data_IF_054208416862
#
_entry.id   IF_054208416862
#
_cell.length_a   1.000
_cell.length_b   1.000
_cell.length_c   1.000
_cell.angle_alpha   90.00
_cell.angle_beta   90.00
_cell.angle_gamma   90.00
#
_symmetry.space_group_name_H-M   'P 1'
#
loop_
_entity.id
_entity.type
_entity.pdbx_description
1 polymer ?
#
# COMPACT_ATOMS: atom_id res chain seq x y z
N UNK A 1 -9.09 -11.04 30.24
CA UNK A 1 -10.43 -10.57 29.54
C UNK A 1 -11.18 -9.55 29.65
N UNK A 2 -11.13 -8.75 31.18
CA UNK A 2 -11.56 -7.68 31.15
C UNK A 2 -10.88 -6.28 31.01
N UNK A 3 -10.02 -6.54 30.12
CA UNK A 3 -9.72 -5.17 29.31
C UNK A 3 -10.44 -5.04 27.89
N UNK A 4 -10.64 -6.49 27.16
CA UNK A 4 -11.56 -6.73 26.30
C UNK A 4 -12.94 -6.09 26.21
N UNK A 5 -13.91 -6.33 27.50
CA UNK A 5 -15.21 -6.53 27.78
C UNK A 5 -15.32 -5.12 28.15
N UNK A 6 -14.06 -4.57 28.43
CA UNK A 6 -14.10 -2.56 28.47
C UNK A 6 -14.11 -2.20 26.94
N UNK A 7 -13.53 -2.26 26.55
CA UNK A 7 -13.21 -1.95 25.27
C UNK A 7 -14.33 -2.20 24.10
N UNK A 8 -15.07 -3.63 24.58
CA UNK A 8 -16.52 -3.36 23.53
C UNK A 8 -17.68 -3.03 24.18
N UNK A 9 -17.64 -2.65 25.76
CA UNK A 9 -18.43 -1.71 26.33
C UNK A 9 -18.63 0.05 25.96
N UNK A 10 -17.13 0.39 25.94
CA UNK A 10 -16.30 1.95 25.25
C UNK A 10 -17.32 1.76 23.91
N UNK A 11 -17.11 0.63 22.70
CA UNK A 11 -17.52 0.73 21.46
C UNK A 11 -19.40 1.05 20.99
N UNK A 12 -20.02 -0.31 22.12
CA UNK A 12 -20.85 0.56 22.77
C UNK A 12 -21.70 1.63 23.01
N UNK A 13 -20.83 2.28 24.00
CA UNK A 13 -21.59 3.56 24.31
C UNK A 13 -21.66 4.98 23.34
N UNK A 14 -20.10 4.34 22.65
CA UNK A 14 -20.04 5.29 21.51
C UNK A 14 -21.20 5.06 20.40
N UNK A 15 -21.56 4.27 20.14
CA UNK A 15 -22.36 3.40 18.92
C UNK A 15 -24.02 4.03 19.49
N UNK A 16 -23.95 4.45 20.76
CA UNK A 16 -25.87 4.74 20.96
C UNK A 16 -25.59 6.17 20.98
N UNK A 17 -24.76 7.31 20.90
CA UNK A 17 -24.25 8.63 21.10
C UNK A 17 -24.32 9.03 19.20
N UNK A 18 -23.71 7.83 18.74
CA UNK A 18 -23.85 8.16 16.78
C UNK A 18 -24.98 7.68 16.25
N UNK A 19 -25.80 7.02 17.13
CA UNK A 19 -26.75 6.67 16.11
C UNK A 19 -28.80 7.73 16.60
N UNK A 20 -27.74 8.11 17.38
CA UNK A 20 -29.07 9.71 17.52
C UNK A 20 -28.85 10.71 16.40
N UNK A 21 -27.64 11.15 15.95
CA UNK A 21 -26.99 11.92 15.05
C UNK A 21 -27.35 11.02 13.62
N UNK A 22 -26.90 10.12 13.65
CA UNK A 22 -27.14 9.51 12.21
C UNK A 22 -28.70 9.34 11.80
N UNK A 23 -29.52 9.12 12.70
CA UNK A 23 -31.10 9.50 12.72
C UNK A 23 -31.69 10.71 12.04
N UNK A 24 -30.98 11.67 12.24
CA UNK A 24 -31.24 13.18 12.07
C UNK A 24 -30.57 13.32 10.25
N UNK A 25 -29.79 12.60 9.96
CA UNK A 25 -28.57 12.90 8.46
C UNK A 25 -29.26 12.02 7.67
N UNK A 26 -29.55 11.00 8.12
CA UNK A 26 -29.97 9.82 6.84
C UNK A 26 -31.73 10.32 6.50
N UNK A 27 -31.69 11.32 6.95
CA UNK A 27 -33.69 11.46 6.49
C UNK A 27 -33.07 12.97 5.34
N UNK A 28 -31.78 13.49 5.16
CA UNK A 28 -31.17 14.37 3.72
C UNK A 28 -30.15 13.81 2.85
N UNK A 29 -30.88 13.17 2.17
CA UNK A 29 -30.07 13.23 0.85
C UNK A 29 -28.50 11.92 0.60
N UNK A 30 -28.19 11.95 -0.54
CA UNK A 30 -27.24 11.19 -1.15
C UNK A 30 -25.61 11.57 -0.07
N UNK A 31 -25.16 10.31 -0.02
CA UNK A 31 -24.13 10.16 0.46
C UNK A 31 -23.15 10.81 -0.31
N UNK A 32 -22.19 11.57 -0.15
CA UNK A 32 -21.11 11.77 -0.65
C UNK A 32 -20.15 10.90 -1.31
N UNK A 33 -19.42 11.16 -3.04
CA UNK A 33 -18.21 9.97 -2.83
C UNK A 33 -17.17 10.71 -2.17
N UNK A 34 -16.29 9.92 -1.92
CA UNK A 34 -15.12 9.98 -1.29
C UNK A 34 -13.77 10.04 -1.99
N UNK A 35 -12.99 10.89 -2.14
CA UNK A 35 -11.74 10.04 -2.33
C UNK A 35 -10.79 10.92 -1.46
N UNK A 36 -9.68 9.83 -1.26
CA UNK A 36 -8.38 10.23 -0.26
C UNK A 36 -7.19 9.54 -0.38
N UNK A 37 -6.21 9.56 0.19
CA UNK A 37 -4.90 9.42 -0.22
C UNK A 37 -3.68 9.77 0.96
N UNK A 38 -3.30 8.81 1.04
CA UNK A 38 -2.37 8.80 2.52
C UNK A 38 -0.96 8.18 2.69
N UNK A 39 -0.31 8.35 3.68
CA UNK A 39 0.93 7.58 3.83
C UNK A 39 0.46 5.93 4.20
N UNK A 40 1.48 5.45 3.53
CA UNK A 40 1.02 3.82 4.21
C UNK A 40 2.46 3.06 5.03
N UNK A 41 1.97 1.96 5.77
CA UNK A 41 3.39 2.01 6.92
C UNK A 41 2.79 0.45 6.08
N UNK A 42 3.62 -0.96 5.71
CA UNK A 42 3.50 -1.87 5.54
C UNK A 42 4.21 -3.29 6.25
N UNK A 43 3.22 -4.03 7.02
CA UNK A 43 4.36 -4.96 8.01
C UNK A 43 3.90 -6.43 7.18
N UNK A 44 5.51 -7.02 6.65
CA UNK A 44 5.04 -8.26 6.41
C UNK A 44 4.55 -9.20 7.29
N UNK A 45 3.44 -10.48 7.14
CA UNK A 45 3.70 -11.09 7.96
C UNK A 45 3.37 -12.81 7.38
N UNK A 46 4.28 -13.41 8.10
CA UNK A 46 4.22 -15.43 8.29
C UNK A 46 4.88 -15.01 7.33
N UNK A 47 5.23 -16.15 6.24
CA UNK A 47 6.00 -16.59 4.73
C UNK A 47 6.95 -15.18 4.39
N UNK A 48 5.94 -14.65 4.55
CA UNK A 48 6.49 -12.63 3.74
C UNK A 48 7.54 -11.91 4.70
N UNK A 49 7.49 -11.98 5.62
CA UNK A 49 7.99 -11.56 7.38
C UNK A 49 8.81 -12.41 7.01
N UNK A 50 9.48 -13.95 7.56
CA UNK A 50 10.58 -14.86 6.99
C UNK A 50 11.17 -14.55 6.14
N UNK A 51 10.60 -14.20 5.06
CA UNK A 51 11.58 -14.07 3.62
C UNK A 51 12.45 -12.51 3.89
N UNK A 52 11.15 -11.99 3.98
CA UNK A 52 11.66 -10.23 3.93
C UNK A 52 12.12 -9.51 5.18
N UNK A 53 11.52 -10.03 6.66
CA UNK A 53 11.70 -9.30 7.50
C UNK A 53 12.07 -7.38 7.80
N UNK A 54 11.31 -7.06 6.78
CA UNK A 54 11.62 -5.63 6.60
C UNK A 54 10.13 -5.14 6.24
N UNK A 55 9.79 -3.85 7.11
CA UNK A 55 8.45 -2.65 6.76
C UNK A 55 8.83 -2.05 5.59
N UNK A 56 7.87 -1.72 5.21
CA UNK A 56 7.45 -1.24 3.71
C UNK A 56 6.69 0.02 3.93
N UNK A 57 7.39 1.20 3.05
CA UNK A 57 7.00 2.61 3.20
C UNK A 57 6.05 2.94 1.66
N UNK A 58 5.07 3.68 2.03
CA UNK A 58 4.18 4.01 0.82
C UNK A 58 3.32 4.40 0.77
N UNK A 59 2.86 5.09 -0.42
CA UNK A 59 1.61 6.08 -0.53
C UNK A 59 0.48 5.08 -0.99
N UNK A 60 -0.91 5.52 -0.26
CA UNK A 60 -2.02 4.65 -1.12
C UNK A 60 -3.59 5.98 -1.24
N UNK A 61 -4.24 5.51 -2.30
CA UNK A 61 -5.40 6.21 -2.51
C UNK A 61 -6.46 5.59 -2.65
N UNK A 62 -7.71 5.75 -2.18
CA UNK A 62 -8.89 5.27 -2.57
C UNK A 62 -9.92 6.28 -2.58
N UNK A 63 -10.56 6.23 -3.67
CA UNK A 63 -11.68 6.26 -4.48
C UNK A 63 -13.41 5.48 -3.88
N UNK A 64 -14.58 6.04 -3.38
CA UNK A 64 -15.68 5.51 -3.07
C UNK A 64 -16.78 6.02 -3.75
N UNK A 65 -17.49 5.39 -3.57
CA UNK A 65 -19.24 5.74 -4.42
C UNK A 65 -20.51 5.27 -3.55
N UNK A 66 -20.93 6.28 -2.91
CA UNK A 66 -22.47 4.97 -2.07
C UNK A 66 -23.57 4.74 -2.81
N UNK A 67 -23.51 3.77 -2.18
CA UNK A 67 -25.04 2.97 -2.67
C UNK A 67 -25.96 3.63 -2.22
N UNK A 68 -27.00 4.24 -3.00
CA UNK A 68 -28.47 5.21 -2.91
C UNK A 68 -29.14 4.99 -1.80
N UNK A 69 -29.13 3.21 -1.30
CA UNK A 69 -30.17 2.71 -0.24
C UNK A 69 -29.46 1.74 0.70
N UNK A 70 -28.44 1.56 0.59
CA UNK A 70 -27.38 1.04 1.69
C UNK A 70 -26.31 0.89 2.43
N UNK A 71 -26.17 1.09 3.37
CA UNK A 71 -24.69 1.50 4.12
C UNK A 71 -23.39 1.37 3.45
N UNK A 72 -23.52 0.47 1.93
CA UNK A 72 -22.03 0.08 1.31
C UNK A 72 -22.11 1.53 0.46
N UNK A 73 -20.31 2.09 -0.39
CA UNK A 73 -20.09 1.98 -0.85
C UNK A 73 -19.13 1.36 -1.96
N UNK A 74 -18.81 1.28 -3.06
CA UNK A 74 -17.78 0.67 -3.94
C UNK A 74 -16.96 1.53 -4.29
N UNK A 75 -15.82 1.01 -4.23
CA UNK A 75 -14.74 1.57 -5.31
C UNK A 75 -14.01 0.92 -5.22
N UNK A 76 -12.61 1.83 -5.37
CA UNK A 76 -11.35 1.47 -6.27
C UNK A 76 -10.07 1.95 -4.91
N UNK A 77 -9.31 1.17 -5.29
CA UNK A 77 -7.69 1.35 -4.08
C UNK A 77 -6.53 1.25 -4.72
N UNK A 78 -5.67 1.68 -4.39
CA UNK A 78 -4.43 2.14 -5.29
C UNK A 78 -3.26 2.65 -4.51
N UNK A 79 -2.63 1.00 -4.11
CA UNK A 79 -1.28 0.97 -3.18
C UNK A 79 -0.21 1.07 -4.00
N UNK A 80 1.24 2.29 -3.79
CA UNK A 80 2.39 2.01 -3.76
C UNK A 80 3.37 1.98 -2.48
N UNK A 81 4.58 0.87 -2.59
CA UNK A 81 5.17 0.84 -1.21
C UNK A 81 6.70 0.28 -1.62
N UNK A 82 7.41 0.95 -1.16
CA UNK A 82 8.74 0.77 -1.50
C UNK A 82 9.11 -0.56 -0.70
N UNK A 83 9.59 -1.78 -1.44
CA UNK A 83 10.09 -2.54 -0.69
C UNK A 83 11.80 -2.24 -0.25
N UNK A 84 12.43 -2.16 -0.97
CA UNK A 84 14.18 -1.70 -0.97
C UNK A 84 14.13 -1.23 -2.23
N UNK A 85 15.75 -0.45 -1.39
CA UNK A 85 17.02 -0.24 -2.85
C UNK A 85 18.31 -0.80 -2.47
N UNK A 86 18.93 -1.15 -3.24
CA UNK A 86 20.56 -0.97 -3.11
C UNK A 86 21.22 -0.24 -4.10
N UNK A 87 22.33 0.34 -3.83
CA UNK A 87 23.39 0.94 -4.37
C UNK A 87 24.90 0.33 -4.58
N UNK A 88 25.49 0.41 -5.64
CA UNK A 88 26.77 -0.40 -5.80
C UNK A 88 27.53 0.56 -6.62
N UNK A 89 28.54 0.78 -6.67
CA UNK A 89 29.57 0.89 -7.62
C UNK A 89 29.87 -0.18 -8.74
N UNK A 90 29.63 0.51 -10.26
CA UNK A 90 29.92 -0.54 -11.19
C UNK A 90 30.87 -0.04 -12.19
N UNK A 91 32.18 -0.86 -12.57
CA UNK A 91 33.01 -0.41 -13.55
C UNK A 91 32.18 -0.78 -14.90
N UNK A 92 31.90 0.27 -15.49
CA UNK A 92 31.60 -0.12 -17.08
C UNK A 92 32.13 0.11 -18.09
N UNK A 93 32.84 -1.14 -18.48
CA UNK A 93 33.76 -1.33 -19.71
C UNK A 93 32.96 -0.89 -21.10
N UNK A 94 32.91 0.49 -21.48
CA UNK A 94 32.73 0.52 -22.82
C UNK A 94 33.60 0.31 -23.57
N UNK A 95 33.60 -0.06 -24.72
CA UNK A 95 34.78 0.08 -26.36
C UNK A 95 35.02 1.46 -26.21
N UNK A 96 36.05 1.98 -26.10
CA UNK A 96 36.85 3.09 -26.55
C UNK A 96 36.64 3.95 -25.56
N UNK A 97 36.29 3.71 -24.36
CA UNK A 97 36.34 4.52 -23.14
C UNK A 97 36.61 4.20 -21.93
N UNK A 98 37.85 5.05 -21.25
CA UNK A 98 39.08 4.86 -20.27
C UNK A 98 37.87 4.33 -18.81
N UNK A 99 37.86 3.23 -18.46
CA UNK A 99 37.70 2.71 -17.61
C UNK A 99 36.51 3.44 -16.51
N UNK A 100 34.86 3.80 -16.65
CA UNK A 100 34.31 4.62 -16.19
C UNK A 100 33.68 3.87 -14.67
N UNK A 101 33.58 4.49 -13.68
CA UNK A 101 32.83 4.59 -12.70
C UNK A 101 31.62 4.12 -12.83
N UNK A 102 30.10 3.58 -12.85
CA UNK A 102 29.28 3.86 -12.45
C UNK A 102 28.59 3.47 -11.18
N UNK A 103 27.38 3.85 -11.06
CA UNK A 103 26.70 3.20 -9.63
C UNK A 103 25.51 2.81 -10.78
N UNK A 104 25.59 1.64 -9.88
CA UNK A 104 23.78 1.25 -10.23
C UNK A 104 23.31 1.05 -9.07
N UNK A 105 22.05 1.07 -9.11
CA UNK A 105 20.76 1.61 -8.21
C UNK A 105 19.56 0.86 -8.46
N UNK A 106 19.37 -0.54 -7.94
CA UNK A 106 18.23 -1.48 -7.43
C UNK A 106 17.12 -1.06 -6.90
N UNK A 107 15.52 -1.03 -7.79
CA UNK A 107 15.02 -0.37 -6.76
C UNK A 107 13.60 -1.63 -6.43
N UNK A 108 13.13 -1.82 -5.22
CA UNK A 108 11.89 -3.18 -5.50
C UNK A 108 10.79 -2.41 -5.27
N UNK A 109 9.40 -2.22 -5.91
CA UNK A 109 8.52 -1.82 -5.43
C UNK A 109 7.31 -2.78 -5.58
N UNK A 110 6.22 -2.72 -5.05
CA UNK A 110 5.08 -3.05 -4.76
C UNK A 110 3.99 -1.95 -5.91
N UNK A 111 3.09 -2.59 -6.04
CA UNK A 111 1.80 -1.85 -6.72
C UNK A 111 0.72 -2.70 -6.45
N UNK A 112 -0.48 -2.10 -5.42
CA UNK A 112 -1.55 -2.63 -5.20
C UNK A 112 -2.54 -1.78 -6.12
N UNK A 113 -3.78 -2.88 -6.55
CA UNK A 113 -4.62 -2.44 -7.26
C UNK A 113 -6.10 -3.20 -7.12
N UNK A 114 -6.97 -2.46 -5.79
CA UNK A 114 -8.20 -3.31 -5.48
C UNK A 114 -9.44 -2.54 -5.94
N UNK A 115 -10.18 -3.39 -6.18
CA UNK A 115 -11.91 -3.32 -5.78
C UNK A 115 -12.29 -3.11 -4.63
N UNK A 116 -12.89 -2.00 -4.05
CA UNK A 116 -13.43 -2.56 -2.52
C UNK A 116 -15.09 -1.90 -2.46
N UNK A 117 -15.66 -3.10 -1.61
CA UNK A 117 -16.65 -2.69 -1.17
C UNK A 117 -16.94 -2.22 0.70
N UNK A 118 -17.36 -1.11 0.83
CA UNK A 118 -17.32 -0.16 2.31
C UNK A 118 -17.95 -0.16 2.88
N UNK A 119 -18.40 -0.77 3.57
CA UNK A 119 -19.78 -0.59 4.79
C UNK A 119 -19.05 0.51 5.76
N UNK A 120 -20.52 1.39 6.08
CA UNK A 120 -20.28 2.95 6.34
C UNK A 120 -21.08 2.60 6.85
N UNK A 121 -21.67 2.28 8.20
CA UNK A 121 -23.13 2.72 8.64
C UNK A 121 -23.54 4.02 9.68
N UNK A 122 -22.32 4.46 9.92
CA UNK A 122 -22.26 5.69 10.81
C UNK A 122 -22.02 6.50 9.98
N UNK A 123 -22.75 7.69 9.72
CA UNK A 123 -21.98 9.06 9.10
C UNK A 123 -22.47 9.86 10.12
N UNK A 124 -21.05 11.04 10.07
CA UNK A 124 -21.11 12.24 10.97
C UNK A 124 -19.64 12.58 11.30
N UNK A 125 -19.05 13.61 12.39
CA UNK A 125 -17.73 13.78 12.27
C UNK A 125 -16.83 12.90 12.87
N UNK A 126 -17.36 11.65 12.90
CA UNK A 126 -16.38 10.19 13.24
C UNK A 126 -17.26 9.52 12.69
N UNK A 127 -16.40 8.59 11.87
CA UNK A 127 -17.63 7.40 10.80
C UNK A 127 -16.45 6.50 10.41
N UNK A 128 -16.54 5.42 11.59
CA UNK A 128 -16.06 4.15 11.13
C UNK A 128 -16.58 3.32 10.07
N UNK A 129 -15.91 2.73 9.41
CA UNK A 129 -16.20 1.49 8.43
C UNK A 129 -15.46 0.39 8.40
N UNK A 130 -15.79 -0.90 7.79
CA UNK A 130 -15.28 -1.88 7.34
C UNK A 130 -15.57 -1.86 5.58
N UNK A 131 -14.62 -3.07 5.10
CA UNK A 131 -13.81 -2.83 3.65
C UNK A 131 -13.48 -4.52 3.62
N UNK A 132 -14.01 -5.10 2.24
CA UNK A 132 -13.66 -6.02 1.79
C UNK A 132 -12.93 -5.48 0.33
N UNK A 133 -12.28 -6.73 -0.09
CA UNK A 133 -10.81 -5.51 -1.22
C UNK A 133 -10.56 -7.33 -1.48
N UNK A 134 -10.69 -7.01 -2.97
CA UNK A 134 -10.30 -8.20 -4.06
C UNK A 134 -9.58 -7.41 -5.30
N UNK A 135 -8.34 -7.90 -6.17
CA UNK A 135 -8.04 -7.07 -6.55
C UNK A 135 -6.33 -8.04 -7.22
N UNK A 136 -5.27 -6.93 -7.34
CA UNK A 136 -3.80 -7.66 -8.06
C UNK A 136 -3.01 -6.94 -7.04
N UNK A 137 -1.66 -7.55 -7.30
CA UNK A 137 -0.63 -6.91 -6.06
C UNK A 137 0.74 -7.40 -7.68
N UNK A 138 1.29 -5.96 -7.61
CA UNK A 138 2.42 -6.18 -8.87
C UNK A 138 3.83 -5.71 -8.47
N UNK A 139 4.92 -7.20 -8.31
CA UNK A 139 5.99 -6.67 -7.70
C UNK A 139 7.09 -6.73 -8.85
N UNK A 140 7.71 -4.91 -9.21
CA UNK A 140 8.46 -4.56 -9.73
C UNK A 140 9.71 -4.46 -9.33
N UNK A 141 11.21 -4.96 -9.79
CA UNK A 141 12.23 -4.36 -9.43
C UNK A 141 13.21 -4.20 -10.61
N UNK A 142 13.76 -3.14 -10.50
CA UNK A 142 14.38 -2.08 -11.56
C UNK A 142 15.96 -1.94 -11.23
N UNK A 143 17.01 -2.53 -12.26
CA UNK A 143 18.06 -1.90 -11.96
C UNK A 143 18.25 -0.75 -12.73
N UNK A 144 18.33 0.49 -12.97
CA UNK A 144 19.52 1.70 -13.36
C UNK A 144 21.02 1.90 -12.95
N UNK A 145 21.51 1.60 -14.05
CA UNK A 145 23.13 1.76 -13.82
C UNK A 145 23.32 3.62 -14.46
N UNK A 146 23.99 4.41 -13.79
CA UNK A 146 24.01 5.62 -13.86
C UNK A 146 25.52 6.12 -13.94
N UNK A 147 25.92 6.74 -14.66
CA UNK A 147 27.52 6.99 -14.94
C UNK A 147 28.00 8.41 -15.13
N UNK A 148 28.69 9.19 -13.99
CA UNK A 148 29.63 10.21 -14.12
C UNK A 148 29.62 10.57 -14.86
N UNK A 149 29.00 11.69 -15.30
CA UNK A 149 28.96 13.03 -16.45
C UNK A 149 27.74 13.06 -17.23
N UNK A 150 26.81 11.70 -17.44
CA UNK A 150 25.72 11.65 -17.78
C UNK A 150 24.65 11.53 -17.55
N UNK A 151 23.99 12.92 -18.05
CA UNK A 151 22.06 13.13 -17.11
C UNK A 151 21.37 11.83 -17.63
N UNK A 152 21.43 11.01 -17.94
CA UNK A 152 20.86 9.53 -18.30
C UNK A 152 21.24 8.41 -18.57
N UNK A 153 20.55 7.42 -17.20
CA UNK A 153 20.62 6.31 -16.95
C UNK A 153 21.12 5.52 -18.45
N UNK A 154 22.16 4.58 -18.21
CA UNK A 154 23.25 4.14 -19.21
C UNK A 154 22.49 2.59 -19.62
N UNK A 155 21.80 2.51 -18.72
CA UNK A 155 21.32 0.78 -19.03
C UNK A 155 20.16 1.02 -17.92
N UNK A 156 18.86 0.64 -18.34
CA UNK A 156 17.76 0.42 -17.49
C UNK A 156 17.41 -0.98 -17.69
N UNK A 157 16.87 -1.87 -16.76
CA UNK A 157 16.70 -3.42 -16.80
C UNK A 157 15.64 -3.69 -15.72
N UNK A 158 14.62 -4.63 -16.02
CA UNK A 158 13.62 -4.97 -15.23
C UNK A 158 13.71 -6.57 -14.82
N UNK A 159 14.56 -6.90 -13.52
CA UNK A 159 15.11 -7.64 -13.02
C UNK A 159 13.78 -8.80 -12.63
N UNK A 160 12.56 -8.37 -11.72
CA UNK A 160 11.63 -9.15 -11.35
C UNK A 160 10.32 -7.91 -12.01
N UNK A 161 9.41 -9.10 -12.84
CA UNK A 161 8.11 -8.52 -13.06
C UNK A 161 6.59 -9.19 -12.84
N UNK A 162 6.38 -9.58 -11.59
CA UNK A 162 5.57 -10.64 -11.23
C UNK A 162 3.87 -10.01 -10.74
N UNK A 163 3.01 -10.59 -10.90
CA UNK A 163 1.53 -10.13 -11.11
C UNK A 163 0.56 -11.17 -10.30
N UNK A 164 -0.04 -10.93 -8.66
CA UNK A 164 -0.22 -11.94 -8.23
C UNK A 164 -1.59 -11.74 -7.81
N UNK A 165 -2.76 -12.34 -8.07
CA UNK A 165 -4.29 -12.18 -7.06
C UNK A 165 -3.91 -11.93 -5.59
N UNK A 166 -5.04 -10.93 -5.11
CA UNK A 166 -4.95 -10.82 -3.90
C UNK A 166 -6.34 -10.38 -3.49
N UNK A 167 -6.76 -10.74 -2.06
CA UNK A 167 -7.84 -10.31 -1.51
C UNK A 167 -7.43 -10.56 0.19
N UNK A 168 -8.36 -8.92 0.53
CA UNK A 168 -8.23 -8.65 1.71
C UNK A 168 -9.53 -8.03 2.35
N UNK A 169 -9.20 -7.60 3.46
CA UNK A 169 -10.28 -6.37 4.53
C UNK A 169 -9.25 -5.62 4.79
N UNK A 170 -9.82 -4.31 5.17
CA UNK A 170 -9.83 -3.39 6.64
C UNK A 170 -11.06 -2.75 6.98
N UNK A 171 -9.91 -1.91 7.75
CA UNK A 171 -11.28 -0.90 8.59
C UNK A 171 -10.84 -0.04 9.27
N UNK A 172 -11.42 1.30 9.44
CA UNK A 172 -10.86 2.61 9.55
C UNK A 172 -12.12 3.38 10.42
N UNK A 173 -11.69 4.82 10.58
CA UNK A 173 -11.94 5.82 10.90
C UNK A 173 -11.79 6.93 9.94
N UNK A 174 -12.68 7.85 9.60
CA UNK A 174 -12.82 9.05 8.91
C UNK A 174 -13.43 10.33 9.95
N UNK A 175 -12.36 10.85 10.38
CA UNK A 175 -12.75 12.15 10.98
C UNK A 175 -12.81 13.64 9.90
N UNK A 176 -14.32 13.97 9.97
CA UNK A 176 -14.35 14.85 9.10
C UNK A 176 -14.84 16.14 10.10
N UNK A 177 -14.23 16.94 10.42
CA UNK A 177 -14.37 18.52 11.46
C UNK A 177 -14.94 19.16 10.39
N UNK A 178 -15.45 19.07 8.85
CA UNK A 178 -16.17 20.05 8.12
C UNK A 178 -16.72 19.11 7.26
N UNK A 179 -17.05 20.04 6.17
CA UNK A 179 -18.40 19.38 5.28
C UNK A 179 -17.41 18.63 4.29
N UNK A 180 -16.25 19.00 3.52
CA UNK A 180 -15.26 18.40 2.59
C UNK A 180 -14.40 17.46 3.07
N UNK A 181 -13.77 18.08 3.60
CA UNK A 181 -12.56 17.35 4.27
C UNK A 181 -12.75 16.26 5.13
N UNK A 182 -11.61 15.19 5.62
CA UNK A 182 -12.02 14.28 6.42
C UNK A 182 -10.50 13.82 6.55
N UNK A 183 -9.92 13.72 8.02
CA UNK A 183 -8.59 12.92 8.06
C UNK A 183 -9.35 11.49 8.11
N UNK A 184 -7.97 10.20 7.46
CA UNK A 184 -8.53 8.86 7.45
C UNK A 184 -7.57 7.77 8.33
N UNK A 185 -8.34 7.30 9.53
CA UNK A 185 -6.87 5.96 9.74
C UNK A 185 -7.37 4.80 9.34
N UNK A 186 -6.51 4.22 8.77
CA UNK A 186 -7.10 3.00 7.91
C UNK A 186 -5.94 1.54 8.43
N UNK A 187 -6.17 0.53 8.65
CA UNK A 187 -5.85 -0.71 8.85
C UNK A 187 -6.06 -1.56 8.00
N UNK A 188 -5.41 -2.55 7.10
CA UNK A 188 -5.46 -3.05 6.60
C UNK A 188 -4.76 -4.44 6.26
N UNK A 189 -5.54 -5.43 6.10
CA UNK A 189 -4.86 -6.97 6.13
C UNK A 189 -4.86 -7.96 4.50
N UNK A 190 -3.91 -7.58 3.62
CA UNK A 190 -4.02 -8.27 2.70
C UNK A 190 -3.07 -9.55 2.88
N UNK A 191 -4.03 -10.86 1.90
CA UNK A 191 -3.32 -11.88 1.74
C UNK A 191 -3.13 -12.19 -0.17
N UNK A 192 -2.24 -12.30 -0.46
CA UNK A 192 -1.26 -12.38 -1.50
C UNK A 192 -1.47 -13.79 -2.42
N UNK A 193 -0.84 -14.59 -3.00
CA UNK A 193 -0.21 -15.52 -3.06
C UNK A 193 1.33 -15.51 -3.63
N UNK A 194 1.27 -16.85 -3.29
CA UNK A 194 3.11 -16.99 -3.82
C UNK A 194 3.44 -16.35 -4.72
N UNK A 195 4.54 -15.79 -4.59
CA UNK A 195 5.35 -14.77 -6.01
C UNK A 195 7.00 -14.97 -5.27
N UNK A 196 7.88 -14.74 -7.08
CA UNK A 196 9.07 -14.82 -6.90
C UNK A 196 9.39 -13.54 -6.83
N UNK A 197 10.02 -13.13 -6.11
CA UNK A 197 10.93 -11.66 -6.10
C UNK A 197 12.15 -11.12 -5.89
N UNK A 198 12.89 -10.37 -6.25
CA UNK A 198 14.03 -9.88 -6.25
C UNK A 198 14.78 -9.61 -5.07
N UNK A 199 15.55 -10.23 -4.23
CA UNK A 199 15.92 -9.10 -3.24
C UNK A 199 17.19 -8.28 -3.26
N UNK A 200 16.89 -7.18 -3.03
CA UNK A 200 17.65 -6.01 -3.72
C UNK A 200 18.89 -5.63 -2.86
N UNK A 201 18.99 -6.79 -1.50
CA UNK A 201 20.40 -6.50 -1.01
C UNK A 201 21.42 -7.86 -1.82
N UNK A 202 20.87 -9.12 -1.95
CA UNK A 202 21.67 -10.02 -2.58
C UNK A 202 22.22 -9.80 -3.75
N UNK A 203 22.00 -8.17 -4.64
CA UNK A 203 22.66 -7.62 -5.26
C UNK A 203 24.20 -7.90 -5.38
N UNK A 204 25.16 -9.04 -6.21
CA UNK A 204 26.43 -8.52 -6.54
C UNK A 204 26.77 -8.47 -7.58
N UNK A 205 27.83 -8.13 -8.20
CA UNK A 205 28.47 -7.56 -9.33
C UNK A 205 29.61 -8.10 -9.22
N UNK A 206 29.80 -8.98 -10.51
CA UNK A 206 31.07 -9.68 -9.92
C UNK A 206 32.50 -9.03 -10.88
N UNK A 207 33.68 -9.37 -11.07
CA UNK A 207 34.76 -8.27 -11.63
C UNK A 207 34.40 -8.43 -13.15
N UNK A 208 33.96 -9.44 -13.63
CA UNK A 208 33.44 -9.42 -15.10
C UNK A 208 32.03 -8.39 -15.57
N UNK A 209 31.83 -7.31 -14.58
CA UNK A 209 30.34 -6.88 -15.05
C UNK A 209 29.28 -7.61 -14.89
N UNK A 210 29.31 -8.99 -14.49
CA UNK A 210 27.59 -9.88 -14.59
C UNK A 210 26.83 -9.25 -12.97
N UNK A 211 26.05 -8.96 -13.24
CA UNK A 211 25.14 -8.86 -12.09
C UNK A 211 24.62 -10.45 -11.76
N UNK A 212 24.74 -10.81 -10.41
CA UNK A 212 24.01 -12.03 -9.53
C UNK A 212 23.40 -10.80 -8.99
N UNK A 213 22.45 -12.04 -8.59
CA UNK A 213 21.26 -11.94 -7.44
C UNK A 213 20.18 -12.97 -7.31
N UNK A 214 19.58 -13.34 -5.92
CA UNK A 214 18.91 -14.15 -5.59
C UNK A 214 17.67 -13.91 -5.33
N UNK A 215 16.54 -14.27 -6.07
CA UNK A 215 14.90 -14.57 -5.73
C UNK A 215 14.68 -15.33 -4.28
N UNK A 216 14.18 -14.88 -3.99
CA UNK A 216 12.97 -15.25 -2.68
C UNK A 216 11.57 -15.30 -3.17
N UNK A 217 11.08 -16.40 -3.02
CA UNK A 217 9.94 -17.10 -3.30
C UNK A 217 8.60 -17.06 -2.02
N UNK A 218 8.12 -16.55 -1.79
CA UNK A 218 7.12 -16.59 -0.27
C UNK A 218 5.72 -16.39 -0.86
N UNK A 219 4.65 -16.62 0.18
CA UNK A 219 3.44 -15.77 0.11
C UNK A 219 3.77 -14.58 0.36
N UNK A 220 2.31 -13.06 0.21
CA UNK A 220 2.96 -12.33 0.18
C UNK A 220 1.68 -11.41 1.08
N UNK A 221 1.45 -12.26 2.45
CA UNK A 221 0.55 -11.33 3.73
C UNK A 221 1.41 -10.27 3.94
N UNK A 222 0.11 -9.29 3.99
CA UNK A 222 0.73 -7.90 4.82
C UNK A 222 -0.26 -7.14 5.64
N UNK A 223 0.26 -6.36 6.66
CA UNK A 223 -1.06 -5.37 7.58
C UNK A 223 -0.37 -4.35 7.24
N UNK A 224 -1.16 -3.50 7.04
CA UNK A 224 -0.59 -1.85 6.28
C UNK A 224 -1.48 -1.18 7.26
N UNK A 225 -0.81 0.11 7.89
CA UNK A 225 -1.25 1.22 8.53
C UNK A 225 -1.61 2.46 7.67
N UNK A 226 -2.72 2.91 6.98
CA UNK A 226 -2.66 4.13 6.83
C UNK A 226 -3.19 5.28 7.30
N UNK A 227 -1.63 6.81 7.22
CA UNK A 227 -2.42 8.00 7.28
C UNK A 227 -3.65 8.62 6.35
N UNK A 228 -4.24 9.35 6.20
CA UNK A 228 -4.65 9.85 5.11
C UNK A 228 -5.41 11.22 5.28
N UNK A 229 -5.45 12.24 4.28
CA UNK A 229 -7.04 13.30 4.14
C UNK A 229 -7.36 12.26 3.09
N UNK A 230 -8.73 13.24 3.21
CA UNK A 230 -9.83 13.15 1.73
C UNK A 230 -10.85 14.44 1.97
N UNK A 231 -11.02 14.28 0.52
CA UNK A 231 -12.17 15.06 -0.12
C UNK A 231 -13.48 14.15 -0.14
N UNK A 232 -14.65 14.87 0.43
CA UNK A 232 -15.90 14.47 0.18
C UNK A 232 -16.72 15.16 -1.03
N UNK A 233 -17.60 14.60 -1.72
CA UNK A 233 -18.07 15.35 -3.38
C UNK A 233 -19.30 14.98 -3.96
#
# INVERSE_FOLDING_TARGET
MRTLLLLALLALGLSASAQRNARRETRRGNRPSTLAGGFEVGIPIGEFDDAWGRQMAGLSANFTVPMRRLPFSYGFDFGWSRMGASEGAVHVNVENITATTGEMSVRSSIYGYHGLLRLQPLQGKVSPYAELMTGFRHFVTRSEINVDGVDVAVATERLGNELIGSIGWAAGVNYAPGRNFFAELRLERLNGGKVAYVDPRSIAIDSDGSVGYSTLASGTRVANITFGVGLRF
#
